data_IF_060751012485
#
_entry.id   IF_060751012485
#
_cell.length_a   1.000
_cell.length_b   1.000
_cell.length_c   1.000
_cell.angle_alpha   90.00
_cell.angle_beta   90.00
_cell.angle_gamma   90.00
#
_symmetry.space_group_name_H-M   'P 1'
#
loop_
_entity.id
_entity.type
_entity.pdbx_description
1 polymer ?
#
# COMPACT_ATOMS: atom_id res chain seq x y z
N UNK A 1 -11.12 1.22 -31.67
CA UNK A 1 -10.71 2.35 -31.27
C UNK A 1 -11.15 2.31 -29.84
N UNK A 2 -10.85 1.32 -28.61
CA UNK A 2 -11.10 1.48 -27.70
C UNK A 2 -10.05 0.58 -26.19
N UNK A 3 -9.40 0.54 -26.85
CA UNK A 3 -8.28 0.07 -25.75
C UNK A 3 -7.35 0.79 -25.19
N UNK A 4 -7.65 2.59 -24.87
CA UNK A 4 -6.89 3.85 -24.10
C UNK A 4 -7.15 3.85 -22.45
N UNK A 5 -8.23 3.24 -22.03
CA UNK A 5 -8.68 3.86 -21.04
C UNK A 5 -8.32 2.71 -19.73
N UNK A 6 -7.34 1.74 -20.34
CA UNK A 6 -7.24 0.90 -19.03
C UNK A 6 -6.08 1.04 -17.98
N UNK A 7 -5.05 1.57 -18.75
CA UNK A 7 -3.48 2.00 -18.51
C UNK A 7 -3.66 3.18 -16.72
N UNK A 8 -4.51 3.88 -16.58
CA UNK A 8 -4.74 4.96 -15.90
C UNK A 8 -5.42 4.36 -14.26
N UNK A 9 -6.12 3.29 -14.41
CA UNK A 9 -6.96 2.56 -12.90
C UNK A 9 -6.38 1.90 -12.20
N UNK A 10 -4.94 1.39 -12.77
CA UNK A 10 -4.12 0.61 -11.70
C UNK A 10 -3.02 1.27 -10.92
N UNK A 11 -2.70 2.12 -11.69
CA UNK A 11 -1.87 3.00 -10.70
C UNK A 11 -2.38 3.78 -9.58
N UNK A 12 -3.76 4.53 -10.14
CA UNK A 12 -4.73 5.24 -8.83
C UNK A 12 -4.42 4.83 -7.07
N UNK A 13 -4.60 2.89 -7.20
CA UNK A 13 -5.05 2.45 -5.98
C UNK A 13 -3.76 2.48 -5.41
N UNK A 14 -2.61 2.51 -6.22
CA UNK A 14 -1.24 2.57 -4.91
C UNK A 14 -0.39 4.00 -4.49
N UNK A 15 -1.32 5.24 -5.00
CA UNK A 15 -0.82 6.44 -4.54
C UNK A 15 -1.56 7.17 -3.61
N UNK A 16 -2.55 6.75 -2.93
CA UNK A 16 -3.81 7.41 -2.24
C UNK A 16 -3.23 7.44 -0.79
N UNK A 17 -2.18 7.09 -0.21
CA UNK A 17 -1.81 7.23 1.15
C UNK A 17 -0.54 8.62 1.69
N UNK A 18 -0.05 9.08 0.33
CA UNK A 18 0.63 10.38 0.34
C UNK A 18 0.23 11.84 0.80
N UNK A 19 -1.11 11.96 0.91
CA UNK A 19 -1.86 13.39 1.14
C UNK A 19 -2.64 13.90 2.14
N UNK A 20 -1.72 13.81 3.29
CA UNK A 20 -2.59 14.90 4.10
C UNK A 20 -0.98 15.98 5.07
N UNK A 21 -0.79 16.83 3.92
CA UNK A 21 0.09 18.12 4.30
C UNK A 21 -1.22 19.14 4.12
N UNK A 22 -1.34 19.45 5.38
CA UNK A 22 -2.72 20.26 5.62
C UNK A 22 -2.04 21.93 5.30
N UNK A 23 -2.49 21.99 4.14
CA UNK A 23 -2.35 23.46 3.96
C UNK A 23 -3.02 24.55 4.27
N UNK A 24 -2.67 25.34 5.58
CA UNK A 24 -3.73 26.08 6.44
C UNK A 24 -3.27 27.72 5.62
N UNK A 25 -3.75 28.18 4.51
CA UNK A 25 -3.49 29.96 4.16
C UNK A 25 -4.39 30.64 4.61
N UNK A 26 -3.34 31.44 5.54
CA UNK A 26 -4.14 32.41 6.40
C UNK A 26 -4.97 33.39 5.80
N UNK A 27 -5.49 34.22 6.47
CA UNK A 27 -6.23 35.66 5.98
C UNK A 27 -6.16 36.77 6.89
N UNK A 28 -5.56 37.72 6.65
CA UNK A 28 -5.26 38.51 7.99
C UNK A 28 -6.58 39.63 8.24
N UNK A 29 -7.46 40.14 8.74
CA UNK A 29 -7.34 40.92 8.89
C UNK A 29 -7.79 41.65 10.56
N UNK A 30 -7.25 42.33 11.06
CA UNK A 30 -7.84 43.67 11.78
C UNK A 30 -7.92 44.03 13.25
N UNK A 31 -6.94 45.01 13.92
CA UNK A 31 -6.99 45.39 15.50
C UNK A 31 -7.54 45.32 16.09
N UNK A 32 -7.20 45.32 17.61
CA UNK A 32 -6.96 46.32 18.13
C UNK A 32 -6.50 45.73 19.52
N UNK A 33 -5.22 46.18 20.38
CA UNK A 33 -4.88 46.17 21.71
C UNK A 33 -5.60 46.71 22.55
N UNK A 34 -5.23 47.11 24.27
CA UNK A 34 -4.15 46.71 24.93
C UNK A 34 -4.13 45.69 26.22
N UNK A 35 -3.54 45.08 26.90
CA UNK A 35 -3.19 45.48 28.20
C UNK A 35 -3.38 44.16 28.98
N UNK A 36 -1.70 43.78 29.48
CA UNK A 36 -0.98 43.46 30.23
C UNK A 36 -1.03 42.15 31.10
N UNK A 37 0.60 41.81 31.08
CA UNK A 37 1.27 41.36 32.26
C UNK A 37 1.15 39.65 32.62
N UNK A 38 2.10 39.01 32.48
CA UNK A 38 2.77 38.49 33.51
C UNK A 38 4.06 37.26 32.98
N UNK A 39 5.06 37.38 32.99
CA UNK A 39 6.43 36.41 32.93
C UNK A 39 6.23 35.24 33.51
N UNK A 40 6.15 33.86 32.73
CA UNK A 40 7.06 33.18 32.81
C UNK A 40 7.62 32.46 32.14
N UNK A 41 9.16 31.92 31.79
CA UNK A 41 9.52 31.48 30.86
C UNK A 41 9.50 29.95 30.70
N UNK A 42 9.16 29.09 30.00
CA UNK A 42 9.37 28.13 29.26
C UNK A 42 9.70 28.04 28.26
N UNK A 43 11.11 27.94 27.40
CA UNK A 43 11.45 27.61 26.00
C UNK A 43 11.31 26.35 26.13
N UNK A 44 10.21 25.84 25.42
CA UNK A 44 9.69 24.20 24.96
C UNK A 44 9.69 24.21 23.25
N UNK A 45 10.62 24.09 22.26
CA UNK A 45 10.67 23.71 21.13
C UNK A 45 9.43 22.70 20.83
N UNK A 46 8.16 23.00 20.39
CA UNK A 46 7.95 21.64 20.15
C UNK A 46 7.41 21.17 18.23
N UNK A 47 8.92 20.94 18.27
CA UNK A 47 8.99 19.93 17.17
C UNK A 47 8.15 19.11 17.20
N UNK A 48 7.07 18.90 16.65
CA UNK A 48 5.72 18.03 16.62
C UNK A 48 6.89 17.15 15.30
N UNK A 49 7.73 16.25 16.01
CA UNK A 49 7.87 15.20 14.89
C UNK A 49 6.82 13.59 15.23
N UNK A 50 5.98 13.90 14.43
CA UNK A 50 5.18 12.27 13.84
C UNK A 50 5.84 11.19 13.59
N UNK A 51 7.50 11.31 13.99
CA UNK A 51 8.26 10.31 13.87
C UNK A 51 9.05 9.63 15.17
N UNK A 52 8.44 10.62 16.51
CA UNK A 52 8.48 10.08 17.94
C UNK A 52 7.67 8.95 18.28
N UNK A 53 6.02 8.98 18.18
CA UNK A 53 5.25 8.42 17.88
C UNK A 53 5.52 6.82 18.07
N UNK A 54 6.31 6.64 17.50
CA UNK A 54 6.08 4.60 16.65
C UNK A 54 7.68 4.04 17.40
N UNK A 55 8.69 5.36 18.04
CA UNK A 55 10.38 4.52 17.82
C UNK A 55 10.23 3.56 19.16
N UNK A 56 8.96 3.76 19.94
CA UNK A 56 9.15 2.20 20.84
C UNK A 56 7.85 1.22 21.17
N UNK A 57 7.65 0.82 19.51
CA UNK A 57 6.86 0.05 19.53
C UNK A 57 7.83 -1.73 19.50
N UNK A 58 7.50 -2.09 20.56
CA UNK A 58 8.27 -3.34 20.63
C UNK A 58 8.03 -4.50 19.54
N UNK A 59 8.80 -4.48 18.34
CA UNK A 59 8.10 -5.53 17.38
C UNK A 59 8.12 -6.51 17.30
N UNK A 60 9.06 -7.24 18.73
CA UNK A 60 8.92 -8.62 19.50
C UNK A 60 7.87 -9.02 19.86
N UNK A 61 6.88 -7.88 20.24
CA UNK A 61 5.48 -7.90 21.11
C UNK A 61 4.22 -7.94 20.32
N UNK A 62 4.55 -7.20 18.72
CA UNK A 62 3.47 -7.61 17.90
C UNK A 62 3.43 -9.43 17.81
N UNK A 63 1.78 -9.36 17.57
CA UNK A 63 1.95 -11.31 17.24
C UNK A 63 2.34 -11.63 15.87
N UNK A 64 3.12 -11.87 15.69
CA UNK A 64 4.20 -12.32 14.33
C UNK A 64 2.97 -12.54 13.38
N UNK A 65 2.19 -13.77 13.28
CA UNK A 65 0.99 -13.24 12.06
C UNK A 65 -0.45 -13.41 12.55
N UNK A 66 -0.90 -12.28 11.63
CA UNK A 66 -2.19 -11.79 11.69
C UNK A 66 -3.16 -12.69 10.50
N UNK A 67 -3.84 -13.08 10.45
CA UNK A 67 -4.74 -13.47 9.16
C UNK A 67 -6.03 -12.98 8.84
N UNK A 68 -6.54 -12.00 7.88
CA UNK A 68 -7.91 -11.76 7.17
C UNK A 68 -9.04 -12.78 7.22
N UNK A 69 -10.35 -12.68 7.81
CA UNK A 69 -11.37 -13.59 7.58
C UNK A 69 -11.99 -13.90 6.29
N UNK A 70 -11.53 -12.87 5.06
CA UNK A 70 -12.32 -13.53 3.69
C UNK A 70 -10.94 -14.48 2.96
N UNK A 71 -11.74 -15.09 2.30
CA UNK A 71 -10.59 -16.21 1.75
C UNK A 71 -11.21 -16.40 0.24
N UNK A 72 -10.28 -16.67 -0.95
CA UNK A 72 -10.36 -17.41 -2.32
C UNK A 72 -9.74 -18.38 -2.37
N UNK A 73 -10.36 -19.38 -3.33
CA UNK A 73 -9.63 -20.11 -4.06
C UNK A 73 -8.07 -19.87 -4.47
N UNK A 74 -7.02 -20.79 -4.31
CA UNK A 74 -5.70 -19.93 -4.63
C UNK A 74 -5.23 -21.16 -5.32
N UNK A 75 -5.86 -22.19 -5.99
CA UNK A 75 -5.46 -22.79 -6.58
C UNK A 75 -4.38 -22.77 -8.27
N UNK A 76 -5.19 -21.38 -8.55
CA UNK A 76 -3.82 -20.59 -9.43
C UNK A 76 -2.80 -20.42 -8.92
N UNK A 77 -2.21 -20.24 -7.91
CA UNK A 77 -0.88 -20.42 -7.50
C UNK A 77 -0.14 -22.01 -7.42
N UNK A 78 -0.61 -22.67 -7.93
CA UNK A 78 -0.14 -23.91 -8.40
C UNK A 78 0.54 -23.97 -9.33
N UNK A 79 0.19 -22.93 -10.20
CA UNK A 79 0.54 -22.68 -11.63
C UNK A 79 1.87 -22.22 -11.90
N UNK A 80 2.60 -23.01 -12.40
CA UNK A 80 4.28 -22.53 -12.66
C UNK A 80 4.39 -21.47 -13.75
N UNK A 81 3.40 -21.39 -14.70
CA UNK A 81 3.53 -19.97 -15.44
C UNK A 81 3.06 -18.51 -14.63
N UNK A 82 4.11 -17.88 -14.68
CA UNK A 82 4.45 -16.72 -13.57
C UNK A 82 4.92 -15.81 -14.17
N UNK A 83 4.66 -14.30 -13.72
CA UNK A 83 5.46 -13.39 -13.82
C UNK A 83 5.58 -12.37 -12.80
N UNK A 84 6.39 -12.36 -12.05
CA UNK A 84 6.75 -11.72 -11.17
C UNK A 84 7.36 -10.07 -11.09
N UNK A 85 6.73 -8.94 -10.76
CA UNK A 85 7.30 -7.54 -10.03
C UNK A 85 7.49 -7.04 -9.67
N UNK A 86 8.57 -6.45 -9.03
CA UNK A 86 8.97 -6.14 -8.09
C UNK A 86 9.39 -4.79 -7.78
N UNK A 87 8.59 -3.49 -6.43
CA UNK A 87 9.02 -2.66 -6.67
C UNK A 87 9.66 -2.40 -5.36
N UNK A 88 10.95 -1.39 -5.16
CA UNK A 88 11.26 -1.42 -3.45
C UNK A 88 11.93 0.07 -3.56
N UNK A 89 11.56 1.54 -2.61
CA UNK A 89 11.71 2.64 -2.27
C UNK A 89 12.31 2.66 -0.79
N UNK A 90 12.56 3.96 -0.16
CA UNK A 90 13.40 3.93 1.26
C UNK A 90 12.45 3.37 1.99
N UNK A 91 11.03 2.90 1.93
CA UNK A 91 9.74 2.99 3.32
C UNK A 91 9.62 1.14 2.59
N UNK A 92 9.36 1.13 1.53
CA UNK A 92 8.68 -0.67 1.38
C UNK A 92 9.24 -1.19 0.20
N UNK A 93 9.10 -2.34 0.17
CA UNK A 93 9.70 -3.21 -0.75
C UNK A 93 7.94 -4.01 -1.37
N UNK A 94 7.77 -4.13 -2.63
CA UNK A 94 6.32 -4.94 -3.24
C UNK A 94 6.69 -5.58 -3.82
N UNK A 95 6.07 -6.96 -4.21
CA UNK A 95 6.47 -8.24 -5.12
C UNK A 95 5.15 -8.55 -5.24
N UNK A 96 4.52 -8.40 -6.99
CA UNK A 96 3.56 -8.75 -7.13
C UNK A 96 3.57 -10.10 -7.73
N UNK A 97 2.65 -11.24 -8.09
CA UNK A 97 2.97 -12.73 -8.60
C UNK A 97 1.80 -12.96 -9.63
N UNK A 98 1.75 -12.69 -10.86
CA UNK A 98 0.97 -12.89 -11.94
C UNK A 98 1.08 -14.64 -12.16
N UNK A 99 -0.39 -15.01 -12.19
CA UNK A 99 -0.21 -16.38 -12.69
C UNK A 99 -1.22 -16.69 -13.82
N UNK A 100 -0.85 -17.64 -14.51
CA UNK A 100 -0.99 -17.81 -16.36
C UNK A 100 -1.99 -19.24 -16.25
N UNK A 101 -2.96 -19.35 -17.15
CA UNK A 101 -3.47 -20.47 -17.44
C UNK A 101 -3.69 -20.31 -19.44
N UNK A 102 -3.34 -21.39 -19.94
CA UNK A 102 -3.00 -21.18 -21.34
C UNK A 102 -2.97 -19.46 -21.87
N UNK A 103 -1.91 -18.97 -21.72
CA UNK A 103 -1.33 -18.18 -21.26
C UNK A 103 -1.79 -16.66 -20.84
N UNK A 104 -3.31 -17.01 -20.46
CA UNK A 104 -4.11 -15.63 -19.88
C UNK A 104 -4.08 -15.52 -18.43
N UNK A 105 -3.66 -14.29 -17.86
CA UNK A 105 -3.78 -14.36 -16.34
C UNK A 105 -5.01 -14.53 -15.91
N UNK A 106 -4.75 -15.30 -14.90
CA UNK A 106 -5.96 -15.94 -13.83
C UNK A 106 -6.08 -15.61 -12.19
N UNK A 107 -4.89 -15.01 -12.10
CA UNK A 107 -4.78 -14.83 -10.17
C UNK A 107 -3.96 -14.02 -9.84
N UNK A 108 -3.39 -13.24 -8.59
CA UNK A 108 -2.68 -12.79 -8.55
C UNK A 108 -2.08 -12.52 -7.23
N UNK A 109 -1.12 -12.64 -6.46
CA UNK A 109 -0.62 -12.84 -5.40
C UNK A 109 0.23 -11.59 -4.98
N UNK A 110 0.26 -10.81 -3.55
CA UNK A 110 1.30 -9.45 -3.23
C UNK A 110 1.74 -9.75 -2.35
N UNK A 111 2.84 -9.44 -2.18
CA UNK A 111 3.48 -9.59 -1.04
C UNK A 111 4.16 -8.30 -0.56
N UNK A 112 4.17 -7.11 -0.09
CA UNK A 112 5.04 -5.92 1.04
C UNK A 112 5.28 -6.31 2.19
N UNK A 113 6.62 -5.53 1.96
CA UNK A 113 7.47 -5.58 3.36
C UNK A 113 7.40 -3.87 3.59
N UNK A 114 7.15 -3.45 4.85
CA UNK A 114 7.24 -2.32 5.54
C UNK A 114 8.24 -1.96 6.29
N UNK A 115 8.90 -1.32 6.20
CA UNK A 115 9.98 -0.82 7.28
C UNK A 115 9.41 -0.36 8.90
N UNK A 116 8.38 0.18 8.55
CA UNK A 116 7.41 0.62 9.68
C UNK A 116 6.37 -0.25 10.08
N UNK A 117 6.61 -1.19 10.98
CA UNK A 117 5.54 -2.03 11.20
C UNK A 117 4.17 -1.40 11.68
N UNK A 118 4.58 -0.29 12.19
CA UNK A 118 2.92 0.39 12.79
C UNK A 118 2.37 0.86 11.16
N UNK A 119 3.00 1.50 10.56
CA UNK A 119 2.31 1.07 8.92
C UNK A 119 1.73 0.27 8.71
N UNK A 120 2.42 -0.92 8.24
CA UNK A 120 2.11 -2.55 8.28
C UNK A 120 0.96 -2.48 8.58
N UNK A 121 0.94 -2.49 9.88
CA UNK A 121 -0.64 -2.67 10.59
C UNK A 121 -1.69 -1.93 10.17
N UNK A 122 -1.35 -0.33 10.03
CA UNK A 122 -2.30 0.53 9.16
C UNK A 122 -3.05 0.08 7.56
N UNK A 123 -2.02 -0.23 7.19
CA UNK A 123 -1.94 -0.77 5.74
C UNK A 123 -2.90 -2.18 5.88
N UNK A 124 -2.18 -2.98 6.95
CA UNK A 124 -3.47 -4.59 6.74
C UNK A 124 -5.14 -4.14 7.25
N UNK A 125 -4.70 -3.12 8.01
CA UNK A 125 -6.39 -2.90 8.42
C UNK A 125 -7.20 -2.05 7.36
N UNK A 126 -6.78 -1.54 6.59
CA UNK A 126 -7.24 -1.37 5.72
C UNK A 126 -7.67 -1.90 4.53
N UNK A 127 -6.46 -3.01 4.44
CA UNK A 127 -7.12 -4.38 3.67
C UNK A 127 -7.90 -5.12 3.85
N UNK A 128 -8.48 -5.72 5.05
CA UNK A 128 -9.35 -6.34 5.94
C UNK A 128 -11.16 -5.78 5.48
N UNK A 129 -10.91 -3.60 5.46
CA UNK A 129 -12.15 -2.80 5.25
C UNK A 129 -12.42 -3.27 4.06
N UNK A 130 -11.59 -3.44 2.69
CA UNK A 130 -11.87 -3.41 1.65
C UNK A 130 -11.90 -4.92 1.25
N UNK A 131 -12.15 -6.02 1.59
CA UNK A 131 -12.61 -7.31 1.31
C UNK A 131 -12.94 -8.01 0.22
N UNK A 132 -13.49 -6.98 -0.80
CA UNK A 132 -14.19 -6.97 -1.72
C UNK A 132 -12.71 -7.03 -2.77
N UNK A 133 -11.58 -6.61 -2.35
CA UNK A 133 -10.60 -6.37 -3.41
C UNK A 133 -9.69 -7.39 -2.89
N UNK A 134 -9.30 -7.36 -1.23
CA UNK A 134 -8.12 -8.56 -1.32
C UNK A 134 -8.76 -9.69 -0.12
N UNK A 135 -8.48 -10.79 -0.61
CA UNK A 135 -7.98 -12.21 0.16
C UNK A 135 -6.87 -12.40 1.09
N UNK A 136 -7.26 -13.15 1.65
CA UNK A 136 -6.32 -14.09 2.49
C UNK A 136 -5.30 -13.16 3.10
N UNK A 137 -5.66 -12.24 3.64
CA UNK A 137 -4.53 -11.31 3.51
C UNK A 137 -4.36 -11.68 5.42
N UNK A 138 -2.65 -11.59 5.02
CA UNK A 138 -1.93 -12.10 6.53
C UNK A 138 -0.72 -10.90 6.59
N UNK A 139 -0.48 -10.85 7.85
CA UNK A 139 0.40 -9.71 8.30
C UNK A 139 1.50 -10.28 9.18
N UNK A 140 2.82 -10.33 9.26
CA UNK A 140 3.94 -11.36 10.14
C UNK A 140 5.05 -9.81 10.01
N UNK A 141 5.09 -9.05 10.96
CA UNK A 141 5.23 -8.11 11.50
C UNK A 141 5.37 -6.95 10.47
N UNK A 142 6.18 -6.90 9.49
CA UNK A 142 6.26 -5.39 8.48
C UNK A 142 5.53 -5.89 7.35
N UNK A 143 5.60 -7.19 7.24
CA UNK A 143 5.41 -7.81 6.04
C UNK A 143 3.84 -8.13 5.32
N UNK A 144 3.05 -7.77 4.78
CA UNK A 144 1.75 -8.37 4.66
C UNK A 144 1.83 -8.94 2.90
N UNK A 145 0.77 -10.11 3.05
CA UNK A 145 0.42 -10.82 1.90
C UNK A 145 -1.13 -11.08 1.81
N UNK A 146 -1.31 -11.07 0.51
CA UNK A 146 -2.46 -10.89 -0.34
C UNK A 146 -2.75 -11.73 -1.59
N UNK A 147 -4.02 -12.30 -1.60
CA UNK A 147 -4.60 -12.08 -2.74
C UNK A 147 -5.77 -11.53 -3.42
N UNK A 148 -5.98 -10.90 -4.48
CA UNK A 148 -6.73 -10.42 -4.97
C UNK A 148 -8.04 -11.31 -5.43
N UNK A 149 -9.08 -10.51 -4.75
CA UNK A 149 -10.57 -11.34 -5.42
C UNK A 149 -10.54 -10.89 -6.85
N UNK A 150 -11.74 -11.77 -7.26
CA UNK A 150 -12.29 -11.69 -8.39
C UNK A 150 -12.31 -9.77 -8.85
N UNK A 151 -13.03 -9.29 -8.06
CA UNK A 151 -12.97 -7.90 -8.24
C UNK A 151 -11.81 -6.80 -8.57
N UNK A 152 -10.62 -7.04 -7.49
CA UNK A 152 -9.37 -7.21 -7.20
C UNK A 152 -8.73 -7.32 -8.49
N UNK A 153 -9.07 -8.33 -9.18
CA UNK A 153 -7.85 -9.02 -10.34
C UNK A 153 -8.67 -8.33 -11.67
N UNK A 154 -9.93 -7.94 -11.50
CA UNK A 154 -10.38 -7.30 -12.83
C UNK A 154 -9.73 -6.86 -13.87
N UNK A 155 -9.10 -6.03 -13.74
CA UNK A 155 -8.38 -5.20 -14.49
C UNK A 155 -6.98 -5.89 -15.45
N UNK A 156 -6.68 -7.08 -14.90
CA UNK A 156 -5.96 -8.29 -15.32
C UNK A 156 -6.37 -9.41 -15.55
N UNK A 157 -7.46 -9.85 -15.63
CA UNK A 157 -7.77 -11.05 -15.36
C UNK A 157 -8.10 -10.82 -17.24
N UNK A 158 -7.67 -12.17 -17.71
CA UNK A 158 -7.31 -12.59 -19.15
C UNK A 158 -6.75 -11.62 -20.18
N UNK A 159 -5.75 -10.85 -19.33
CA UNK A 159 -4.37 -10.29 -20.09
C UNK A 159 -3.41 -10.94 -20.26
N UNK A 160 -2.05 -10.99 -21.58
CA UNK A 160 -1.23 -12.15 -21.72
C UNK A 160 -0.32 -10.99 -21.14
N UNK A 161 0.97 -11.96 -20.82
CA UNK A 161 2.03 -11.82 -20.43
C UNK A 161 2.59 -10.52 -20.45
N UNK A 162 2.78 -10.34 -21.77
CA UNK A 162 3.39 -9.15 -22.11
C UNK A 162 2.40 -7.59 -21.77
N UNK A 163 1.02 -7.69 -22.25
CA UNK A 163 0.19 -6.89 -21.85
C UNK A 163 0.23 -6.50 -20.42
N UNK A 164 0.52 -7.70 -19.00
CA UNK A 164 1.03 -7.18 -17.79
C UNK A 164 2.23 -6.70 -17.38
N UNK A 165 3.49 -7.11 -18.28
CA UNK A 165 4.80 -6.84 -18.26
C UNK A 165 4.90 -5.36 -18.56
N UNK A 166 3.90 -4.84 -19.67
CA UNK A 166 4.23 -3.73 -20.13
C UNK A 166 3.27 -2.70 -19.19
N UNK A 167 2.15 -3.16 -18.54
CA UNK A 167 1.48 -2.57 -17.56
C UNK A 167 2.21 -1.96 -16.31
N UNK A 168 2.68 -3.21 -15.76
CA UNK A 168 3.30 -3.39 -14.50
C UNK A 168 5.02 -2.40 -14.43
N UNK A 169 5.80 -2.03 -15.62
CA UNK A 169 7.12 -1.77 -16.24
C UNK A 169 6.38 0.01 -16.30
N UNK A 170 5.32 0.51 -16.56
CA UNK A 170 4.65 1.50 -16.79
C UNK A 170 4.72 2.17 -15.49
N UNK A 171 4.10 1.30 -14.57
CA UNK A 171 3.90 1.36 -12.87
C UNK A 171 5.28 1.74 -12.29
N UNK A 172 6.71 1.48 -12.74
CA UNK A 172 7.48 1.73 -12.05
C UNK A 172 8.25 0.51 -11.41
N UNK A 173 7.13 -0.30 -11.57
CA UNK A 173 8.17 -2.21 -11.33
C UNK A 173 8.63 -2.75 -12.44
N UNK A 174 9.88 -3.36 -11.79
CA UNK A 174 10.94 -4.05 -12.34
C UNK A 174 10.35 -5.38 -12.60
N UNK A 175 10.42 -6.41 -13.41
CA UNK A 175 10.03 -7.79 -14.16
C UNK A 175 11.33 -8.29 -13.97
N UNK A 176 11.14 -9.41 -13.68
CA UNK A 176 11.76 -10.60 -13.37
C UNK A 176 11.55 -11.69 -13.75
N UNK A 177 12.17 -11.98 -15.20
CA UNK A 177 11.56 -13.38 -15.74
C UNK A 177 12.27 -14.73 -14.91
N UNK A 178 11.25 -15.42 -14.45
CA UNK A 178 11.98 -16.74 -14.18
C UNK A 178 11.67 -17.94 -15.31
#
# INVERSE_FOLDING_TARGET
MKKLLIATLAAAMFFSLSACTDKTEGKKDGAEDPAAVTENGNTGETQNSTDEMFSDVDVDSLPKTESGKKTVDESFSELSDKLVAGHSDDNFTMVLTFYFEDGKAVGGFVEGTYKNVAQAKTVYDSYLKNADYYANVKRDGGTITYTQTEKGFEAYKGLTKDEIKKSVEESGFEVTEE
#
